data_IF_657364541564
#
_entry.id   IF_657364541564
#
_cell.length_a   1.000
_cell.length_b   1.000
_cell.length_c   1.000
_cell.angle_alpha   90.00
_cell.angle_beta   90.00
_cell.angle_gamma   90.00
#
_symmetry.space_group_name_H-M   'P 1'
#
loop_
_entity.id
_entity.type
_entity.pdbx_description
1 polymer ?
#
# COMPACT_ATOMS: atom_id res chain seq x y z
N UNK A 1 -14.46 -27.38 -12.92
CA UNK A 1 -14.27 -26.39 -13.35
C UNK A 1 -12.91 -25.23 -13.15
N UNK A 2 -12.28 -25.19 -14.54
CA UNK A 2 -11.29 -24.23 -13.95
C UNK A 2 -11.54 -23.10 -15.02
N UNK A 3 -11.62 -21.84 -14.10
CA UNK A 3 -11.64 -20.12 -14.14
C UNK A 3 -10.38 -19.75 -14.62
N UNK A 4 -10.00 -19.15 -15.79
CA UNK A 4 -9.53 -17.95 -15.63
C UNK A 4 -9.69 -16.22 -15.46
N UNK A 5 -8.55 -15.56 -15.09
CA UNK A 5 -9.04 -14.45 -14.91
C UNK A 5 -7.81 -13.39 -15.78
N UNK A 6 -8.56 -12.35 -16.57
CA UNK A 6 -8.13 -11.55 -18.10
C UNK A 6 -8.61 -10.28 -16.94
N UNK A 7 -7.19 -9.58 -16.89
CA UNK A 7 -7.48 -8.18 -16.60
C UNK A 7 -7.31 -6.92 -18.07
N UNK A 8 -8.39 -6.40 -18.43
CA UNK A 8 -8.28 -5.36 -19.30
C UNK A 8 -8.34 -4.04 -18.76
N UNK A 9 -6.75 -2.94 -19.28
CA UNK A 9 -6.73 -1.92 -18.41
C UNK A 9 -7.40 -0.72 -19.62
N UNK A 10 -7.81 -0.16 -19.34
CA UNK A 10 -7.91 1.39 -19.94
C UNK A 10 -7.58 2.34 -19.36
N UNK A 11 -6.82 2.75 -19.48
CA UNK A 11 -5.57 4.14 -19.22
C UNK A 11 -5.49 5.26 -19.96
N UNK A 12 -6.17 5.21 -20.64
CA UNK A 12 -5.89 6.65 -21.88
C UNK A 12 -7.04 7.45 -22.18
N UNK A 13 -7.15 8.28 -23.14
CA UNK A 13 -8.13 9.04 -23.34
C UNK A 13 -9.00 8.16 -24.43
N UNK A 14 -8.27 7.60 -25.19
CA UNK A 14 -8.66 6.97 -26.26
C UNK A 14 -8.77 5.44 -26.26
N UNK A 15 -9.68 5.05 -26.97
CA UNK A 15 -9.54 3.05 -26.60
C UNK A 15 -8.81 2.77 -28.15
N UNK A 16 -7.72 1.90 -27.68
CA UNK A 16 -6.70 1.41 -28.84
C UNK A 16 -7.58 -0.55 -29.22
N UNK A 17 -8.66 -0.37 -30.06
CA UNK A 17 -9.80 -1.17 -30.34
C UNK A 17 -8.97 -2.53 -30.65
N UNK A 18 -7.66 -2.41 -31.12
CA UNK A 18 -6.92 -3.20 -32.24
C UNK A 18 -6.18 -4.32 -30.72
N UNK A 19 -5.63 -3.19 -30.15
CA UNK A 19 -5.17 -3.78 -28.32
C UNK A 19 -6.00 -4.43 -27.91
N UNK A 20 -7.32 -3.96 -27.50
CA UNK A 20 -8.05 -4.40 -26.81
C UNK A 20 -8.80 -5.91 -27.33
N UNK A 21 -9.14 -5.45 -29.05
CA UNK A 21 -9.91 -7.40 -29.24
C UNK A 21 -8.57 -8.57 -29.01
N UNK A 22 -6.99 -7.77 -29.12
CA UNK A 22 -6.15 -8.57 -29.18
C UNK A 22 -6.00 -9.26 -27.94
N UNK A 23 -6.06 -8.64 -26.92
CA UNK A 23 -6.19 -8.75 -25.67
C UNK A 23 -7.47 -10.01 -25.11
N UNK A 24 -8.45 -9.66 -25.59
CA UNK A 24 -9.55 -10.46 -25.64
C UNK A 24 -9.77 -12.04 -26.25
N UNK A 25 -8.72 -11.82 -27.41
CA UNK A 25 -8.11 -13.07 -28.36
C UNK A 25 -7.00 -14.32 -27.69
N UNK A 26 -6.37 -13.28 -26.98
CA UNK A 26 -4.73 -13.87 -27.11
C UNK A 26 -4.85 -15.47 -26.05
N UNK A 27 -5.77 -15.77 -24.97
CA UNK A 27 -6.64 -16.96 -24.16
C UNK A 27 -7.26 -17.34 -25.02
N UNK A 28 -7.63 -17.66 -26.50
CA UNK A 28 -8.57 -18.50 -26.84
C UNK A 28 -8.05 -19.55 -28.19
N UNK A 29 -6.19 -19.04 -28.20
CA UNK A 29 -5.43 -19.90 -28.52
C UNK A 29 -4.99 -21.24 -28.00
N UNK A 30 -4.46 -21.61 -26.76
CA UNK A 30 -4.45 -22.47 -26.23
C UNK A 30 -5.57 -23.40 -25.39
N UNK A 31 -6.80 -22.91 -25.94
CA UNK A 31 -7.94 -23.46 -24.66
C UNK A 31 -9.12 -24.39 -25.96
N UNK A 32 -8.49 -24.77 -27.06
CA UNK A 32 -9.01 -25.83 -28.05
C UNK A 32 -9.14 -27.44 -27.24
N UNK A 33 -8.66 -27.90 -26.09
CA UNK A 33 -8.74 -28.94 -25.07
C UNK A 33 -10.14 -28.81 -24.07
N UNK A 34 -10.60 -28.17 -24.08
CA UNK A 34 -11.47 -28.19 -22.43
C UNK A 34 -13.00 -28.15 -23.69
N UNK A 35 -14.16 -28.81 -22.93
CA UNK A 35 -15.29 -28.55 -22.90
C UNK A 35 -15.77 -27.24 -23.03
N UNK A 36 -16.68 -26.86 -23.75
CA UNK A 36 -17.21 -25.22 -23.09
C UNK A 36 -18.11 -24.71 -21.65
N UNK A 37 -18.58 -26.30 -21.19
CA UNK A 37 -19.15 -26.56 -20.28
C UNK A 37 -18.36 -26.54 -18.70
N UNK A 38 -16.95 -26.82 -19.07
CA UNK A 38 -16.20 -27.02 -17.75
C UNK A 38 -15.02 -25.48 -17.72
N UNK A 39 -15.47 -24.61 -18.02
CA UNK A 39 -14.43 -23.55 -18.36
C UNK A 39 -14.92 -22.58 -18.84
N UNK A 40 -14.83 -21.50 -17.26
CA UNK A 40 -15.08 -19.75 -17.13
C UNK A 40 -14.05 -18.82 -17.05
N UNK A 41 -14.37 -17.63 -18.38
CA UNK A 41 -13.55 -16.84 -18.74
C UNK A 41 -13.87 -15.83 -17.70
N UNK A 42 -12.80 -14.97 -16.40
CA UNK A 42 -13.83 -14.08 -15.87
C UNK A 42 -12.58 -12.67 -16.61
N UNK A 43 -13.80 -12.34 -17.42
CA UNK A 43 -12.83 -10.44 -17.79
C UNK A 43 -12.99 -9.66 -16.54
N UNK A 44 -11.89 -9.41 -15.90
CA UNK A 44 -11.95 -7.59 -15.35
C UNK A 44 -11.35 -6.59 -15.98
N UNK A 45 -13.07 -5.78 -16.45
CA UNK A 45 -12.23 -4.50 -17.23
C UNK A 45 -12.33 -3.43 -16.08
N UNK A 46 -10.87 -2.86 -16.05
CA UNK A 46 -10.66 -1.99 -15.14
C UNK A 46 -10.44 -0.70 -15.85
N UNK A 47 -11.14 0.31 -15.54
CA UNK A 47 -11.56 1.48 -16.26
C UNK A 47 -10.89 2.96 -15.64
N UNK A 48 -9.96 3.45 -15.63
CA UNK A 48 -9.12 4.39 -15.34
C UNK A 48 -10.19 5.94 -15.38
N UNK A 49 -9.63 6.87 -14.70
CA UNK A 49 -10.10 8.19 -14.57
C UNK A 49 -10.42 9.18 -15.90
N UNK A 50 -9.13 8.92 -16.53
CA UNK A 50 -9.07 9.23 -17.85
C UNK A 50 -9.68 9.09 -18.89
N UNK A 51 -10.13 8.28 -19.02
CA UNK A 51 -10.91 7.66 -20.50
C UNK A 51 -12.39 8.58 -20.59
N UNK A 52 -12.40 8.89 -21.99
CA UNK A 52 -13.34 9.50 -22.33
C UNK A 52 -14.94 8.71 -22.96
N UNK A 53 -15.70 9.58 -23.60
CA UNK A 53 -17.01 9.34 -23.98
C UNK A 53 -16.76 8.02 -24.93
N UNK A 54 -15.78 7.81 -25.47
CA UNK A 54 -15.58 6.28 -26.62
C UNK A 54 -15.66 4.92 -25.49
N UNK A 55 -15.09 5.17 -24.24
CA UNK A 55 -15.69 3.98 -23.78
C UNK A 55 -17.33 3.35 -23.44
N UNK A 56 -18.32 4.17 -24.11
CA UNK A 56 -19.56 3.57 -24.29
C UNK A 56 -19.73 2.85 -26.05
N UNK A 57 -18.97 3.27 -26.37
CA UNK A 57 -19.23 2.47 -27.82
C UNK A 57 -18.68 1.11 -27.77
N UNK A 58 -17.44 0.56 -26.97
CA UNK A 58 -17.15 -0.21 -26.03
C UNK A 58 -17.73 -1.06 -25.78
N UNK A 59 -18.80 -0.70 -24.43
CA UNK A 59 -19.59 -0.96 -23.80
C UNK A 59 -21.10 -1.26 -24.73
N UNK A 60 -21.71 -0.63 -25.79
CA UNK A 60 -22.19 -0.93 -26.39
C UNK A 60 -22.13 -2.08 -27.26
N UNK A 61 -20.92 -2.35 -27.71
CA UNK A 61 -20.53 -3.06 -28.64
C UNK A 61 -20.24 -4.69 -27.67
N UNK A 62 -19.58 -4.57 -26.69
CA UNK A 62 -19.50 -5.60 -25.94
C UNK A 62 -20.55 -6.41 -25.30
N UNK A 63 -21.48 -5.81 -24.46
CA UNK A 63 -22.42 -5.82 -23.66
C UNK A 63 -24.11 -6.11 -23.96
N UNK A 64 -24.22 -5.18 -25.21
CA UNK A 64 -25.69 -4.94 -25.99
C UNK A 64 -25.62 -5.61 -27.51
N UNK A 65 -24.44 -5.59 -28.29
CA UNK A 65 -24.17 -6.49 -29.59
C UNK A 65 -23.61 -7.79 -29.53
N UNK A 66 -23.36 -7.64 -28.29
CA UNK A 66 -22.26 -9.21 -28.03
C UNK A 66 -21.30 -9.40 -28.56
N UNK A 67 -20.37 -8.85 -29.37
CA UNK A 67 -19.39 -8.65 -30.41
C UNK A 67 -18.56 -7.04 -30.65
N UNK A 68 -17.30 -7.41 -30.66
CA UNK A 68 -16.38 -6.69 -31.07
C UNK A 68 -15.59 -6.45 -32.34
N UNK A 69 -15.94 -5.65 -33.52
CA UNK A 69 -15.27 -6.06 -35.00
C UNK A 69 -13.83 -4.97 -35.04
N UNK A 70 -13.21 -5.67 -35.49
CA UNK A 70 -11.82 -4.61 -35.72
C UNK A 70 -11.41 -4.93 -37.28
N UNK A 71 -10.60 -4.14 -38.02
CA UNK A 71 -10.15 -4.30 -39.24
C UNK A 71 -9.76 -5.79 -39.51
N UNK A 72 -9.00 -6.59 -38.28
CA UNK A 72 -7.97 -7.83 -38.36
C UNK A 72 -8.64 -8.72 -37.76
N UNK A 73 -9.42 -8.31 -36.67
CA UNK A 73 -10.00 -9.56 -36.05
C UNK A 73 -11.66 -9.15 -35.54
N UNK A 74 -12.35 -10.24 -34.67
CA UNK A 74 -13.30 -10.26 -34.32
C UNK A 74 -13.68 -10.81 -33.03
N UNK A 75 -14.20 -10.44 -32.07
CA UNK A 75 -14.50 -10.97 -30.53
C UNK A 75 -15.62 -10.93 -30.33
N UNK A 76 -16.56 -12.49 -30.29
CA UNK A 76 -17.58 -12.43 -29.89
C UNK A 76 -17.68 -12.96 -28.03
N UNK A 77 -18.94 -12.30 -27.72
CA UNK A 77 -18.91 -12.79 -26.21
C UNK A 77 -19.65 -14.03 -26.42
N UNK A 78 -19.32 -15.41 -25.37
CA UNK A 78 -19.21 -16.46 -25.22
C UNK A 78 -20.22 -16.65 -23.88
N UNK A 79 -21.26 -17.69 -23.51
CA UNK A 79 -22.07 -17.79 -22.38
C UNK A 79 -21.51 -18.41 -21.02
N UNK A 80 -19.81 -18.71 -21.28
CA UNK A 80 -18.87 -18.91 -20.25
C UNK A 80 -17.86 -17.98 -20.04
N UNK A 81 -18.72 -16.79 -20.51
CA UNK A 81 -17.86 -15.55 -19.95
C UNK A 81 -18.23 -14.35 -19.11
N UNK A 82 -17.49 -13.73 -18.35
CA UNK A 82 -18.24 -13.26 -16.83
C UNK A 82 -17.80 -12.30 -16.87
N UNK A 83 -18.12 -10.94 -17.12
CA UNK A 83 -17.57 -9.40 -17.17
C UNK A 83 -17.66 -8.81 -15.95
N UNK A 84 -16.57 -8.29 -14.96
CA UNK A 84 -16.65 -8.04 -14.03
C UNK A 84 -16.06 -6.30 -14.06
N UNK A 85 -16.66 -4.79 -14.55
CA UNK A 85 -16.46 -3.95 -14.43
C UNK A 85 -16.26 -2.87 -13.68
N UNK A 86 -15.01 -2.64 -13.45
CA UNK A 86 -14.48 -1.55 -12.09
C UNK A 86 -14.41 -0.27 -13.18
N UNK A 87 -15.15 0.57 -12.01
CA UNK A 87 -14.70 2.03 -12.21
C UNK A 87 -14.72 3.47 -11.44
N UNK A 88 -13.85 3.98 -11.53
CA UNK A 88 -13.39 5.34 -11.15
C UNK A 88 -15.08 5.89 -10.85
N UNK A 89 -14.72 6.20 -9.40
CA UNK A 89 -15.91 7.41 -8.63
C UNK A 89 -15.81 9.03 -9.26
N UNK A 90 -14.68 9.07 -9.94
CA UNK A 90 -14.40 10.05 -10.33
C UNK A 90 -13.94 10.75 -12.01
N UNK A 91 -14.02 10.87 -12.97
CA UNK A 91 -13.18 11.09 -13.80
C UNK A 91 -12.14 12.32 -14.05
N UNK A 92 -11.44 12.43 -14.91
CA UNK A 92 -10.43 13.99 -14.92
C UNK A 92 -11.03 15.23 -15.67
N UNK A 93 -12.01 14.90 -16.20
CA UNK A 93 -12.81 15.89 -16.36
C UNK A 93 -14.00 16.14 -15.67
N UNK A 94 -13.91 17.12 -14.77
CA UNK A 94 -14.29 17.28 -13.70
C UNK A 94 -15.88 17.73 -13.76
N UNK A 95 -16.34 17.80 -14.77
CA UNK A 95 -18.17 18.18 -15.01
C UNK A 95 -18.63 16.50 -15.37
N UNK A 96 -18.13 15.47 -15.77
CA UNK A 96 -18.69 13.88 -15.88
C UNK A 96 -18.63 12.98 -14.88
N UNK A 97 -20.14 13.38 -14.62
CA UNK A 97 -20.09 12.01 -13.00
C UNK A 97 -19.92 10.66 -13.86
N UNK A 98 -19.85 9.51 -13.39
CA UNK A 98 -19.74 8.13 -14.33
C UNK A 98 -20.82 7.63 -14.84
N UNK A 99 -22.37 7.96 -14.70
CA UNK A 99 -23.40 8.19 -15.18
C UNK A 99 -23.42 8.76 -16.69
N UNK A 100 -22.77 10.31 -16.41
CA UNK A 100 -22.58 10.95 -17.64
C UNK A 100 -21.53 10.27 -18.54
N UNK A 101 -20.59 9.50 -18.01
CA UNK A 101 -19.22 8.65 -18.89
C UNK A 101 -19.86 7.51 -19.41
N UNK A 102 -20.80 6.86 -18.59
CA UNK A 102 -21.41 5.75 -19.06
C UNK A 102 -22.12 4.96 -18.97
N UNK A 103 -22.95 5.86 -19.69
CA UNK A 103 -24.50 5.71 -19.59
C UNK A 103 -25.39 4.40 -20.39
N UNK A 104 -24.46 3.90 -21.17
CA UNK A 104 -25.02 2.50 -21.69
C UNK A 104 -25.25 1.60 -20.44
N UNK A 105 -24.48 1.88 -19.27
CA UNK A 105 -24.32 0.82 -18.20
C UNK A 105 -25.16 1.26 -17.16
N UNK A 106 -25.72 2.76 -17.43
CA UNK A 106 -26.49 2.94 -16.47
C UNK A 106 -28.07 3.13 -16.81
N UNK A 107 -28.58 3.12 -17.73
CA UNK A 107 -29.61 3.52 -18.51
C UNK A 107 -30.41 2.46 -17.93
N UNK A 108 -30.53 1.78 -17.29
CA UNK A 108 -31.60 0.72 -16.83
C UNK A 108 -31.41 -0.03 -15.76
N UNK A 109 -29.85 -0.66 -15.70
CA UNK A 109 -29.46 -1.27 -14.60
C UNK A 109 -28.91 -0.25 -13.26
N UNK A 110 -29.45 -0.60 -11.95
CA UNK A 110 -29.09 -0.20 -10.78
C UNK A 110 -27.93 -1.30 -10.27
N UNK A 111 -26.61 -1.21 -10.41
CA UNK A 111 -25.83 -1.48 -10.35
C UNK A 111 -25.47 -1.70 -8.77
N UNK A 112 -25.42 -2.30 -8.06
CA UNK A 112 -24.87 -2.08 -6.43
C UNK A 112 -23.71 -1.25 -6.27
N UNK A 113 -24.03 -0.19 -6.18
CA UNK A 113 -22.47 0.88 -5.61
C UNK A 113 -22.14 0.45 -4.08
N UNK A 114 -21.25 -0.58 -4.48
CA UNK A 114 -20.36 -0.67 -3.27
C UNK A 114 -19.31 0.56 -2.71
N UNK A 115 -20.09 1.45 -1.72
CA UNK A 115 -18.65 2.01 -1.05
C UNK A 115 -17.77 1.66 -0.65
N UNK A 116 -16.10 1.78 -1.33
CA UNK A 116 -15.21 1.15 -0.32
C UNK A 116 -14.98 1.89 0.46
N UNK A 117 -15.09 2.01 1.70
CA UNK A 117 -15.20 2.67 3.31
C UNK A 117 -13.90 1.45 4.15
N UNK A 118 -13.44 2.17 5.13
CA UNK A 118 -12.77 1.12 6.25
C UNK A 118 -13.79 -0.41 6.75
N UNK A 119 -15.52 -0.01 6.57
CA UNK A 119 -16.39 -1.23 7.04
C UNK A 119 -16.54 -2.35 6.23
N UNK A 120 -16.52 -1.81 4.55
CA UNK A 120 -16.59 -3.09 3.66
C UNK A 120 -15.19 -3.62 2.96
N UNK A 121 -14.15 -2.84 3.04
CA UNK A 121 -12.23 -2.99 2.94
C UNK A 121 -11.47 -2.44 4.36
N UNK A 122 -11.54 -3.51 5.17
CA UNK A 122 -10.32 -3.03 6.38
C UNK A 122 -9.05 -2.34 6.27
N UNK A 123 -8.00 -1.98 6.23
CA UNK A 123 -6.75 -2.29 6.35
C UNK A 123 -6.70 -3.34 7.72
N UNK A 124 -6.08 -4.37 6.77
CA UNK A 124 -5.21 -5.66 7.77
C UNK A 124 -3.88 -5.39 7.63
N UNK A 125 -3.67 -5.77 9.10
CA UNK A 125 -2.21 -5.41 9.62
C UNK A 125 -1.22 -6.73 9.61
N UNK A 126 -1.13 -6.92 8.43
CA UNK A 126 0.00 -8.41 8.03
C UNK A 126 1.13 -7.96 8.32
N UNK A 127 2.52 -8.78 7.38
CA UNK A 127 3.42 -9.32 8.50
C UNK A 127 4.71 -7.78 8.19
N UNK A 128 4.42 -7.28 7.24
CA UNK A 128 5.13 -5.74 7.46
C UNK A 128 4.65 -4.80 8.27
N UNK A 129 3.45 -4.53 8.52
CA UNK A 129 2.74 -3.94 9.49
C UNK A 129 2.57 -4.13 10.99
N UNK A 130 2.92 -5.85 11.29
CA UNK A 130 2.97 -5.88 12.52
C UNK A 130 4.35 -5.82 13.01
N UNK A 131 5.00 -5.90 12.09
CA UNK A 131 6.59 -6.13 12.26
C UNK A 131 7.33 -4.53 12.54
N UNK A 132 6.13 -3.50 11.89
CA UNK A 132 6.49 -2.10 11.72
C UNK A 132 6.15 -1.70 13.56
N UNK A 133 4.77 -1.89 13.82
CA UNK A 133 3.88 -1.77 14.66
C UNK A 133 4.64 -2.55 16.19
N UNK A 134 5.46 -3.17 16.28
CA UNK A 134 6.01 -3.90 16.82
C UNK A 134 7.02 -3.22 17.50
N UNK A 135 8.04 -2.79 16.35
CA UNK A 135 9.01 -2.21 16.74
C UNK A 135 9.02 -0.42 17.23
N UNK A 136 7.57 -0.40 16.91
CA UNK A 136 7.13 1.15 17.29
C UNK A 136 6.96 1.23 18.75
N UNK A 137 5.70 -0.09 18.85
CA UNK A 137 5.42 -0.18 20.50
C UNK A 137 7.01 0.02 21.33
N UNK A 138 8.14 -0.55 21.09
CA UNK A 138 9.48 -0.18 22.02
C UNK A 138 10.07 0.99 21.68
N UNK A 139 9.93 1.50 20.93
CA UNK A 139 10.20 3.14 20.30
C UNK A 139 8.98 3.77 21.42
N UNK A 140 7.56 3.72 21.10
CA UNK A 140 7.18 4.55 22.44
C UNK A 140 6.70 4.59 23.45
N UNK A 141 7.59 3.49 23.86
CA UNK A 141 7.63 2.99 25.37
C UNK A 141 9.04 3.19 25.97
N UNK A 142 10.01 3.88 24.69
CA UNK A 142 11.06 4.49 25.16
C UNK A 142 12.24 3.30 25.72
N UNK A 143 11.79 2.21 25.50
CA UNK A 143 12.60 0.92 25.41
C UNK A 143 13.72 0.77 24.64
N UNK A 144 13.41 1.57 23.52
CA UNK A 144 14.86 1.91 22.74
C UNK A 144 15.98 2.91 23.03
N UNK A 145 15.69 3.22 24.27
CA UNK A 145 16.61 4.43 24.77
C UNK A 145 17.64 3.80 25.95
N UNK A 146 18.69 4.37 26.03
CA UNK A 146 18.97 3.84 27.38
C UNK A 146 18.90 5.15 29.32
N UNK A 147 18.74 4.52 30.00
CA UNK A 147 18.13 5.03 31.18
C UNK A 147 19.21 6.68 31.39
N UNK A 148 20.01 6.70 30.81
CA UNK A 148 20.68 8.24 30.98
C UNK A 148 20.93 8.82 29.70
N UNK A 149 20.62 9.87 29.61
CA UNK A 149 20.71 10.78 28.23
C UNK A 149 21.73 11.93 28.68
N UNK A 150 23.37 11.97 27.86
CA UNK A 150 23.85 13.35 27.38
C UNK A 150 23.55 13.46 26.28
N UNK A 151 22.89 15.10 25.86
CA UNK A 151 22.83 15.12 24.60
C UNK A 151 23.84 15.36 23.77
N UNK A 152 23.64 14.79 22.62
CA UNK A 152 24.90 14.05 21.47
C UNK A 152 24.42 14.96 20.19
N UNK A 153 24.67 15.38 19.33
CA UNK A 153 24.58 15.85 17.69
C UNK A 153 25.24 14.56 17.27
N UNK A 154 24.12 13.76 16.70
CA UNK A 154 24.45 12.58 15.87
C UNK A 154 24.32 12.86 14.02
N UNK A 155 25.54 12.66 13.33
CA UNK A 155 25.21 12.77 12.01
C UNK A 155 24.80 11.38 11.45
N UNK A 156 23.49 10.96 11.37
CA UNK A 156 23.35 9.53 11.20
C UNK A 156 23.38 9.82 9.42
N UNK A 157 24.15 9.31 8.79
CA UNK A 157 24.45 9.05 6.87
C UNK A 157 23.54 7.60 7.14
N UNK A 158 22.32 7.45 6.35
CA UNK A 158 21.98 6.45 6.02
C UNK A 158 21.91 6.01 4.10
N UNK A 159 23.26 4.92 4.02
CA UNK A 159 23.51 5.15 2.11
C UNK A 159 22.59 4.96 1.73
N UNK A 160 21.51 4.88 2.04
CA UNK A 160 20.07 4.80 0.48
C UNK A 160 19.04 5.84 0.89
N UNK A 161 19.47 6.74 1.87
CA UNK A 161 18.81 8.13 1.55
C UNK A 161 19.43 9.46 1.40
N UNK A 162 19.36 10.06 0.13
CA UNK A 162 19.95 11.27 0.00
C UNK A 162 20.18 12.34 0.78
N UNK A 163 21.17 12.20 1.77
CA UNK A 163 21.88 13.42 2.67
C UNK A 163 20.78 14.29 3.31
N UNK A 164 20.06 13.98 4.53
CA UNK A 164 19.85 14.63 5.44
C UNK A 164 20.90 15.38 6.62
N UNK A 165 20.63 16.53 7.02
CA UNK A 165 21.11 17.17 8.53
C UNK A 165 19.99 17.25 9.40
N UNK A 166 20.56 16.87 10.26
CA UNK A 166 19.54 16.63 11.32
C UNK A 166 20.31 18.42 12.09
N UNK A 167 19.58 19.34 12.09
CA UNK A 167 19.94 19.99 13.58
C UNK A 167 18.38 20.15 14.28
N UNK A 168 18.29 19.08 15.31
CA UNK A 168 17.22 19.79 16.27
C UNK A 168 17.90 20.17 17.29
N UNK A 169 17.89 21.71 18.15
CA UNK A 169 18.19 21.31 19.83
C UNK A 169 17.57 21.31 20.53
N UNK A 170 17.04 20.66 21.67
CA UNK A 170 16.05 20.55 22.72
C UNK A 170 16.82 20.97 23.85
N UNK A 171 16.30 21.84 24.81
CA UNK A 171 16.39 22.46 26.13
C UNK A 171 17.06 21.32 26.84
N UNK A 172 17.92 21.79 27.81
CA UNK A 172 18.73 21.43 28.82
C UNK A 172 17.66 21.47 30.43
N UNK A 173 17.79 20.00 30.77
CA UNK A 173 17.35 20.04 31.89
C UNK A 173 18.68 19.01 32.97
N UNK A 174 19.55 19.58 34.04
CA UNK A 174 19.50 19.44 35.28
C UNK A 174 20.33 18.11 34.83
N UNK A 175 22.05 17.95 35.64
CA UNK A 175 23.14 17.15 35.70
C UNK A 175 22.61 16.65 36.89
N UNK A 176 22.89 14.91 37.12
CA UNK A 176 22.81 14.08 38.06
C UNK A 176 24.39 13.25 37.68
N UNK A 177 25.51 13.83 38.78
CA UNK A 177 26.70 12.55 38.52
C UNK A 177 26.58 11.27 39.43
N UNK A 178 25.80 10.48 38.90
CA UNK A 178 26.14 9.62 39.49
C UNK A 178 27.13 8.14 38.53
N UNK A 179 27.83 7.47 38.99
CA UNK A 179 28.92 6.42 38.34
C UNK A 179 27.67 5.60 37.43
N UNK A 180 27.74 5.25 36.33
CA UNK A 180 27.08 4.69 35.27
C UNK A 180 27.22 3.28 35.96
N UNK A 181 25.90 2.57 36.40
CA UNK A 181 25.91 1.23 36.62
C UNK A 181 25.85 0.36 35.20
N UNK A 182 26.54 -0.29 34.75
CA UNK A 182 27.18 -0.96 33.40
C UNK A 182 26.15 -1.96 33.57
N UNK A 183 24.57 -1.16 33.11
CA UNK A 183 23.46 -2.07 33.14
C UNK A 183 24.05 -3.49 32.21
N UNK A 184 23.36 -4.64 32.61
CA UNK A 184 23.70 -5.67 31.31
C UNK A 184 23.30 -5.62 30.51
N UNK A 185 24.07 -5.54 28.98
CA UNK A 185 23.42 -5.40 27.96
C UNK A 185 22.56 -6.02 27.53
N UNK A 186 21.26 -5.36 27.30
CA UNK A 186 19.64 -6.27 27.10
C UNK A 186 20.37 -6.93 25.15
N UNK A 187 19.60 -7.82 25.22
CA UNK A 187 19.53 -8.45 23.85
C UNK A 187 18.65 -6.84 22.91
N UNK A 188 19.29 -6.65 21.99
CA UNK A 188 18.61 -5.88 20.84
C UNK A 188 17.32 -6.88 20.64
N UNK A 189 16.37 -6.07 20.46
CA UNK A 189 14.45 -5.76 20.23
C UNK A 189 14.75 -6.47 18.89
N UNK A 190 14.06 -7.51 18.62
CA UNK A 190 13.86 -8.52 17.19
C UNK A 190 12.71 -8.47 17.54
N UNK A 191 11.64 -8.02 16.21
CA UNK A 191 10.21 -7.84 16.31
C UNK A 191 9.65 -9.64 15.61
N UNK A 192 10.78 -10.14 15.27
CA UNK A 192 10.46 -11.62 14.44
C UNK A 192 10.04 -12.44 15.65
N UNK A 193 10.71 -11.91 16.98
CA UNK A 193 10.73 -12.84 18.26
C UNK A 193 9.43 -12.65 19.33
N UNK A 194 8.42 -11.64 18.59
CA UNK A 194 7.45 -11.31 19.86
C UNK A 194 6.25 -11.23 18.98
N UNK A 195 5.17 -11.91 19.49
CA UNK A 195 4.11 -12.11 19.35
C UNK A 195 3.20 -11.38 18.39
N UNK A 196 2.39 -11.62 17.38
CA UNK A 196 1.57 -10.81 16.95
C UNK A 196 0.24 -10.49 17.62
N UNK A 197 0.24 -8.80 16.76
CA UNK A 197 -0.92 -7.79 17.75
C UNK A 197 -1.81 -8.59 17.01
N UNK A 198 -2.93 -8.33 18.24
CA UNK A 198 -4.72 -8.51 17.43
C UNK A 198 -4.73 -7.17 16.84
N UNK A 199 -5.77 -7.20 16.02
CA UNK A 199 -6.35 -6.28 15.14
C UNK A 199 -6.69 -5.00 15.99
N UNK A 200 -7.48 -4.87 17.22
CA UNK A 200 -7.90 -3.78 18.11
C UNK A 200 -6.34 -3.15 18.87
N UNK A 201 -5.54 -4.58 18.95
CA UNK A 201 -4.13 -3.67 19.54
C UNK A 201 -3.49 -2.91 18.33
N UNK A 202 -3.50 -3.33 17.20
CA UNK A 202 -3.05 -2.32 15.80
C UNK A 202 -3.83 -1.13 15.63
N UNK A 203 -5.11 -0.81 16.41
CA UNK A 203 -5.92 0.12 15.44
C UNK A 203 -5.83 0.85 16.69
N UNK A 204 -5.76 0.22 18.24
CA UNK A 204 -5.37 0.82 19.12
C UNK A 204 -4.23 2.21 19.05
N UNK A 205 -3.48 1.23 18.75
CA UNK A 205 -1.97 1.99 18.76
C UNK A 205 -1.78 3.15 17.65
N UNK A 206 -2.39 2.75 16.33
CA UNK A 206 -2.31 3.81 15.21
C UNK A 206 -3.34 5.28 15.72
N UNK A 207 -4.19 4.58 16.18
CA UNK A 207 -5.45 6.02 16.81
C UNK A 207 -5.11 6.69 17.75
N UNK A 208 -3.75 5.98 18.79
CA UNK A 208 -3.01 7.25 19.58
C UNK A 208 -2.38 8.11 18.89
N UNK A 209 -1.23 7.09 18.24
CA UNK A 209 0.00 7.69 18.19
C UNK A 209 0.11 8.23 16.74
N UNK A 210 -0.34 7.78 15.45
CA UNK A 210 -0.44 7.62 13.86
C UNK A 210 -1.89 8.16 13.26
N UNK A 211 -2.86 8.94 14.26
CA UNK A 211 -4.27 9.11 13.89
C UNK A 211 -4.62 9.64 12.01
N UNK A 212 -3.56 10.40 11.86
CA UNK A 212 -3.48 10.91 10.05
C UNK A 212 -3.40 9.68 9.48
N UNK A 213 -2.29 8.59 9.80
CA UNK A 213 -2.15 7.41 8.53
C UNK A 213 -3.08 6.62 8.94
N UNK A 214 -3.81 6.48 9.70
CA UNK A 214 -4.88 5.47 10.34
C UNK A 214 -6.23 6.29 9.66
N UNK A 215 -5.99 7.52 9.22
CA UNK A 215 -7.58 7.76 8.56
C UNK A 215 -7.07 8.23 6.82
N UNK A 216 -5.79 7.67 6.35
CA UNK A 216 -5.15 7.53 5.18
C UNK A 216 -6.20 6.54 4.61
N UNK A 217 -6.22 6.58 3.03
CA UNK A 217 -6.30 5.70 2.22
C UNK A 217 -5.64 4.54 2.53
N UNK A 218 -6.11 3.15 2.10
CA UNK A 218 -5.53 2.17 2.29
C UNK A 218 -4.03 1.49 1.61
N UNK A 219 -4.46 2.22 0.61
CA UNK A 219 -2.93 2.22 -0.55
C UNK A 219 -1.92 3.02 0.23
N UNK A 220 -2.13 4.52 1.25
CA UNK A 220 -1.10 5.36 2.03
C UNK A 220 -0.49 4.40 3.11
N UNK A 221 -1.62 3.92 3.78
CA UNK A 221 -0.88 2.47 4.60
C UNK A 221 -0.27 1.90 4.17
N UNK A 222 -0.51 1.03 2.96
CA UNK A 222 0.73 0.31 3.11
C UNK A 222 1.91 1.07 2.76
N UNK A 223 1.81 2.04 1.54
CA UNK A 223 2.86 2.67 1.57
C UNK A 223 3.73 2.91 2.40
N UNK A 224 3.22 3.43 3.08
CA UNK A 224 3.90 3.75 4.76
C UNK A 224 4.59 2.56 5.80
N UNK A 225 3.58 1.58 5.90
CA UNK A 225 4.25 0.73 6.59
C UNK A 225 5.41 -0.47 5.30
N UNK A 226 5.32 -0.23 3.88
CA UNK A 226 6.06 -0.81 3.73
C UNK A 226 7.39 0.00 3.54
N UNK A 227 7.40 1.43 3.49
CA UNK A 227 8.56 1.85 3.53
C UNK A 227 9.18 1.86 5.22
N UNK A 228 8.85 2.07 6.15
CA UNK A 228 8.96 1.60 7.58
C UNK A 228 9.44 0.42 7.60
N UNK A 229 9.22 -0.79 6.97
CA UNK A 229 9.55 -2.46 7.36
C UNK A 229 10.75 -1.87 6.51
N UNK A 230 11.18 -1.24 5.53
CA UNK A 230 12.93 -1.78 5.28
C UNK A 230 13.58 -0.94 5.73
N UNK A 231 13.26 0.09 6.23
CA UNK A 231 13.81 1.17 7.41
C UNK A 231 14.26 0.10 8.97
N UNK A 232 13.56 -0.18 9.63
CA UNK A 232 13.15 -1.38 10.79
C UNK A 232 14.23 -2.17 10.61
N UNK A 233 13.53 -3.18 9.63
CA UNK A 233 14.89 -4.18 8.90
C UNK A 233 16.24 -3.99 8.79
N UNK A 234 16.45 -2.70 8.47
CA UNK A 234 18.01 -1.99 8.36
C UNK A 234 18.46 -1.91 9.42
N UNK A 235 17.68 -1.26 10.61
CA UNK A 235 17.98 -0.84 12.28
C UNK A 235 18.16 -2.08 12.80
N UNK A 236 17.26 -3.12 12.30
CA UNK A 236 17.41 -4.66 13.56
C UNK A 236 18.69 -5.48 13.28
N UNK A 237 19.24 -5.51 11.72
CA UNK A 237 19.71 -5.72 11.17
C UNK A 237 21.32 -5.63 11.26
N UNK A 238 21.64 -4.54 11.79
CA UNK A 238 22.67 -3.41 11.84
C UNK A 238 23.31 -3.62 12.60
N UNK A 239 24.41 -3.63 12.54
CA UNK A 239 25.78 -4.50 13.70
C UNK A 239 26.43 -3.10 14.27
N UNK A 240 25.75 -1.69 13.36
CA UNK A 240 26.83 -0.72 13.12
C UNK A 240 26.22 0.50 14.02
N UNK A 241 24.15 0.12 13.65
CA UNK A 241 23.89 1.52 14.75
C UNK A 241 23.31 0.53 16.25
N UNK A 242 23.72 -0.52 16.85
CA UNK A 242 24.00 -0.60 17.59
C UNK A 242 24.18 0.78 19.00
N UNK A 243 22.90 0.65 20.04
CA UNK A 243 23.07 1.80 21.21
C UNK A 243 24.79 1.50 21.80
N UNK A 244 25.75 2.39 22.15
CA UNK A 244 26.85 2.25 22.54
C UNK A 244 27.61 3.30 23.75
N UNK A 245 27.76 2.90 24.52
CA UNK A 245 28.34 3.93 25.30
C UNK A 245 29.78 4.27 24.47
N UNK A 246 30.42 5.65 24.11
CA UNK A 246 31.07 6.31 23.90
C UNK A 246 31.87 7.03 24.21
N UNK A 247 32.81 6.90 25.20
CA UNK A 247 33.88 7.98 25.68
C UNK A 247 33.14 8.60 27.00
N UNK A 248 32.19 7.77 27.50
CA UNK A 248 30.94 8.62 28.44
C UNK A 248 29.82 9.11 27.92
N UNK A 249 29.53 9.09 26.81
CA UNK A 249 28.52 9.51 26.15
C UNK A 249 27.31 8.25 25.60
N UNK A 250 25.85 8.05 26.13
CA UNK A 250 25.34 6.87 25.56
C UNK A 250 24.63 7.68 24.12
N UNK A 251 25.00 6.93 23.20
CA UNK A 251 24.50 7.39 21.58
C UNK A 251 23.77 6.20 21.30
N UNK A 252 22.29 6.79 21.10
CA UNK A 252 21.22 5.42 20.98
C UNK A 252 20.54 5.63 19.34
N UNK A 253 21.70 5.24 18.89
CA UNK A 253 21.81 5.30 17.53
C UNK A 253 20.10 4.67 17.08
N UNK A 254 19.25 3.28 17.54
CA UNK A 254 18.17 3.04 17.16
C UNK A 254 17.12 3.76 17.25
N UNK A 255 17.24 4.73 18.73
CA UNK A 255 15.88 5.93 18.89
C UNK A 255 15.81 7.16 17.60
N UNK A 256 16.69 7.42 17.93
CA UNK A 256 17.62 8.83 17.41
C UNK A 256 16.64 8.19 15.90
N UNK A 257 17.48 7.13 14.96
CA UNK A 257 17.00 6.46 13.26
C UNK A 257 15.66 5.93 13.42
N UNK A 258 14.92 5.73 14.73
CA UNK A 258 13.45 5.25 14.41
C UNK A 258 12.83 6.67 14.17
N UNK A 259 13.25 7.76 14.84
CA UNK A 259 12.48 8.71 15.18
C UNK A 259 12.15 9.51 13.50
N UNK A 260 13.58 9.75 13.32
CA UNK A 260 14.01 9.89 11.75
C UNK A 260 13.04 9.38 10.94
N UNK A 261 12.82 8.51 10.73
CA UNK A 261 12.22 7.36 10.13
C UNK A 261 10.70 7.42 9.75
N UNK A 262 10.15 7.47 11.33
CA UNK A 262 8.78 7.86 11.48
C UNK A 262 8.61 9.14 11.25
N UNK A 263 9.19 10.26 11.17
CA UNK A 263 8.99 11.59 10.58
C UNK A 263 9.31 11.49 8.84
N UNK A 264 10.17 11.23 8.35
CA UNK A 264 9.85 11.34 6.61
C UNK A 264 8.92 10.07 6.46
N UNK A 265 8.53 9.18 6.91
CA UNK A 265 7.19 8.54 6.49
C UNK A 265 5.84 9.24 7.04
N UNK A 266 5.70 10.33 7.71
CA UNK A 266 4.82 11.11 8.07
C UNK A 266 4.72 12.00 7.18
N UNK A 267 5.83 12.46 6.48
CA UNK A 267 6.12 13.61 5.77
C UNK A 267 5.80 13.26 4.00
N UNK A 268 5.64 12.50 3.88
CA UNK A 268 5.37 11.37 2.47
C UNK A 268 3.85 11.10 2.45
N UNK A 269 3.50 10.73 3.40
CA UNK A 269 2.14 9.96 3.55
C UNK A 269 1.15 10.66 4.43
#
# INVERSE_FOLDING_TARGET
>A
KHVEEICVQFNSSDIDWEQIVYILLQDKQDYVKYSEQDYIIIYHLDISSCVNLNINDFFFQLFFLQHIDTHSSSFHVNPNMVFFVELPSKFDNVQDTPHNVLYTLFSEIKFPLISVDKASNPFLYKEKAQYCLKWMKEYYSDNLKFETIVDIYVYIFIYNLEKFILQKPRGVTNWIWGAPQLNEVRPDYDPDKVLELSQSECETFMKKWLPDIMNSSILQQDMFFNYLYVQFMTLVTSLYLKNKVVFDHFIQYKHEATECAIDIAKDLY
#
